data_IF_620918476365
#
_entry.id   IF_620918476365
#
_cell.length_a   1.000
_cell.length_b   1.000
_cell.length_c   1.000
_cell.angle_alpha   90.00
_cell.angle_beta   90.00
_cell.angle_gamma   90.00
#
_symmetry.space_group_name_H-M   'P 1'
#
loop_
_entity.id
_entity.type
_entity.pdbx_description
1 polymer ?
#
# COMPACT_ATOMS: atom_id res chain seq x y z
N UNK A 1 26.79 35.94 36.89
CA UNK A 1 25.71 35.97 36.00
C UNK A 1 26.95 35.18 34.54
N UNK A 2 25.98 34.61 33.73
CA UNK A 2 26.47 34.05 32.72
C UNK A 2 26.42 35.07 31.44
N UNK A 3 27.63 35.34 30.81
CA UNK A 3 28.00 36.18 29.69
C UNK A 3 26.91 35.90 28.78
N UNK A 4 26.37 36.81 27.71
CA UNK A 4 25.48 36.89 26.90
C UNK A 4 26.69 35.61 25.93
N UNK A 5 27.73 35.76 25.94
CA UNK A 5 28.47 34.87 24.69
C UNK A 5 28.47 33.68 25.23
N UNK A 6 28.38 32.82 26.20
CA UNK A 6 28.32 31.86 26.51
C UNK A 6 26.63 31.43 26.44
N UNK A 7 25.85 32.29 26.65
CA UNK A 7 24.60 31.43 26.13
C UNK A 7 24.41 30.83 24.34
N UNK A 8 25.25 31.89 23.63
CA UNK A 8 24.96 31.70 22.21
C UNK A 8 26.20 30.81 22.19
N UNK A 9 27.06 30.38 22.57
CA UNK A 9 27.58 28.68 22.23
C UNK A 9 27.23 27.52 23.04
N UNK A 10 26.18 27.87 23.97
CA UNK A 10 25.13 26.81 24.31
C UNK A 10 24.64 26.56 23.36
N UNK A 11 23.71 27.80 22.50
CA UNK A 11 22.73 27.39 21.65
C UNK A 11 23.39 26.91 20.49
N UNK A 12 24.34 27.40 19.97
CA UNK A 12 24.95 26.65 18.65
C UNK A 12 25.56 25.87 18.77
N UNK A 13 25.06 24.30 19.70
CA UNK A 13 25.97 22.85 19.51
C UNK A 13 24.68 22.55 18.53
N UNK A 14 24.89 22.61 17.24
CA UNK A 14 24.31 22.69 16.07
C UNK A 14 24.07 21.10 16.43
N UNK A 15 22.26 20.88 16.09
CA UNK A 15 21.53 19.70 15.87
C UNK A 15 22.10 19.34 14.20
N UNK A 16 23.05 18.71 14.06
CA UNK A 16 23.40 18.59 12.70
C UNK A 16 22.75 17.70 11.96
N UNK A 17 21.73 17.66 11.27
CA UNK A 17 20.36 17.27 10.37
C UNK A 17 21.06 16.03 10.74
N UNK A 18 20.16 15.10 10.82
CA UNK A 18 20.41 13.35 10.65
C UNK A 18 20.06 13.07 8.95
N UNK A 19 21.81 12.57 7.91
CA UNK A 19 21.48 12.62 7.08
C UNK A 19 20.03 12.01 6.40
N UNK A 20 19.61 12.62 5.95
CA UNK A 20 18.59 12.34 5.07
C UNK A 20 18.44 10.85 4.39
N UNK A 21 17.78 9.67 4.89
CA UNK A 21 17.62 7.92 4.10
C UNK A 21 17.33 9.00 2.53
N UNK A 22 17.67 8.12 1.67
CA UNK A 22 17.43 8.28 0.22
C UNK A 22 15.75 8.11 0.36
N UNK A 23 15.15 8.49 -1.15
CA UNK A 23 13.80 8.27 -1.19
C UNK A 23 13.57 7.12 -1.53
N UNK A 24 12.54 6.44 -0.87
CA UNK A 24 12.70 4.94 -1.29
C UNK A 24 11.70 5.13 -2.84
N UNK A 25 12.12 4.00 -3.81
CA UNK A 25 12.26 3.67 -5.27
C UNK A 25 10.45 3.18 -5.09
N UNK A 26 9.57 3.82 -5.85
CA UNK A 26 8.15 3.38 -6.04
C UNK A 26 8.29 2.00 -7.35
N UNK A 27 7.48 1.29 -6.68
CA UNK A 27 7.27 0.00 -7.26
C UNK A 27 6.42 -0.26 -8.16
N UNK A 28 5.98 -0.62 -9.08
CA UNK A 28 4.51 -0.86 -10.07
C UNK A 28 4.15 -2.54 -10.17
N UNK A 29 3.21 -3.20 -9.91
CA UNK A 29 2.56 -4.01 -10.45
C UNK A 29 1.31 -3.98 -10.50
N UNK A 30 0.69 -5.42 -11.40
CA UNK A 30 -0.58 -5.65 -11.39
C UNK A 30 -1.20 -6.78 -10.58
N UNK A 31 -2.45 -6.16 -10.14
CA UNK A 31 -3.28 -7.46 -9.69
C UNK A 31 -4.45 -7.17 -10.05
N UNK A 32 -4.94 -9.11 -10.30
CA UNK A 32 -6.08 -9.25 -11.49
C UNK A 32 -7.22 -9.22 -10.46
N UNK A 33 -8.23 -8.63 -10.73
CA UNK A 33 -9.33 -8.16 -10.13
C UNK A 33 -10.86 -9.57 -10.69
N UNK A 34 -10.79 -10.09 -11.98
CA UNK A 34 -11.74 -10.60 -12.42
C UNK A 34 -10.82 -11.45 -13.21
N UNK A 35 -11.14 -13.14 -13.18
CA UNK A 35 -10.54 -13.73 -14.38
C UNK A 35 -11.65 -13.32 -15.62
N UNK A 36 -10.58 -13.99 -16.70
CA UNK A 36 -11.35 -13.96 -18.15
C UNK A 36 -12.18 -15.06 -18.21
N UNK A 37 -13.09 -13.97 -19.00
CA UNK A 37 -14.18 -14.96 -19.56
C UNK A 37 -14.24 -15.75 -20.57
N UNK A 38 -13.76 -16.24 -21.85
CA UNK A 38 -13.84 -16.50 -22.85
C UNK A 38 -14.28 -16.73 -24.05
N UNK A 39 -15.88 -17.35 -22.75
CA UNK A 39 -16.81 -17.49 -23.52
C UNK A 39 -17.57 -16.33 -23.48
N UNK A 40 -18.04 -15.42 -22.36
CA UNK A 40 -18.22 -14.42 -22.19
C UNK A 40 -17.69 -13.06 -23.86
N UNK A 41 -16.24 -13.90 -24.03
CA UNK A 41 -15.30 -12.35 -24.44
C UNK A 41 -15.07 -11.58 -23.79
N UNK A 42 -15.00 -12.01 -22.21
CA UNK A 42 -14.32 -10.71 -21.09
C UNK A 42 -13.18 -11.24 -20.93
N UNK A 43 -11.83 -10.23 -21.23
CA UNK A 43 -10.85 -10.56 -21.05
C UNK A 43 -9.95 -10.58 -19.74
N UNK A 44 -11.08 -10.31 -18.61
CA UNK A 44 -10.85 -9.95 -16.95
C UNK A 44 -10.87 -8.86 -16.52
N UNK A 45 -10.15 -8.33 -15.63
CA UNK A 45 -9.67 -7.08 -15.13
C UNK A 45 -8.49 -6.99 -13.93
N UNK A 46 -8.03 -6.10 -14.12
CA UNK A 46 -6.25 -5.89 -13.41
C UNK A 46 -6.59 -4.39 -13.18
N UNK A 47 -5.88 -4.20 -11.43
CA UNK A 47 -5.57 -2.58 -11.25
C UNK A 47 -3.81 -2.63 -11.29
N UNK A 48 -3.41 -1.42 -11.64
CA UNK A 48 -2.16 -0.58 -10.60
C UNK A 48 -2.00 -1.32 -9.46
N UNK A 49 -0.94 -1.57 -8.94
CA UNK A 49 -0.61 -1.57 -7.84
C UNK A 49 0.95 -0.71 -7.57
N UNK A 50 0.99 0.45 -6.27
CA UNK A 50 2.02 0.91 -6.32
C UNK A 50 2.38 0.78 -4.82
N UNK A 51 3.75 0.30 -4.87
CA UNK A 51 4.20 0.14 -3.49
C UNK A 51 5.92 0.36 -3.22
N UNK A 52 6.29 0.68 -1.91
CA UNK A 52 7.63 0.74 -1.63
C UNK A 52 7.20 -0.52 -0.78
N UNK A 53 8.93 -0.55 -0.40
CA UNK A 53 9.52 -1.70 0.20
C UNK A 53 10.62 -0.69 1.02
N UNK A 54 10.40 -0.79 2.58
CA UNK A 54 11.62 -0.63 2.91
C UNK A 54 11.98 -1.40 4.27
N UNK A 55 13.04 -1.91 4.65
CA UNK A 55 13.64 -2.53 5.24
C UNK A 55 12.79 -3.90 5.26
N UNK A 56 11.81 -4.12 5.76
CA UNK A 56 10.92 -5.23 5.75
C UNK A 56 9.31 -5.10 6.08
N UNK A 57 9.19 -3.75 5.25
CA UNK A 57 7.95 -3.35 5.43
C UNK A 57 7.91 -2.83 4.15
N UNK A 58 6.12 -3.45 3.42
CA UNK A 58 5.67 -3.35 2.37
C UNK A 58 4.78 -2.22 2.52
N UNK A 59 4.72 -0.92 1.81
CA UNK A 59 3.69 0.00 2.22
C UNK A 59 2.94 0.45 0.69
N UNK A 60 1.66 -0.33 0.46
CA UNK A 60 1.03 0.38 -0.95
C UNK A 60 0.99 1.76 -0.91
N UNK A 61 0.95 2.41 -1.90
CA UNK A 61 0.96 3.94 -2.33
C UNK A 61 0.60 4.15 -3.69
N UNK A 62 0.64 5.43 -4.01
CA UNK A 62 -0.15 6.32 -5.06
C UNK A 62 1.15 6.01 -6.57
N UNK A 63 1.06 6.26 -7.70
CA UNK A 63 1.90 6.92 -8.10
C UNK A 63 3.12 7.60 -7.81
N UNK A 64 2.92 8.64 -6.69
CA UNK A 64 3.77 9.20 -6.16
C UNK A 64 4.72 8.95 -5.63
N UNK A 65 4.08 8.02 -4.71
CA UNK A 65 4.61 7.19 -3.32
C UNK A 65 4.20 7.69 -2.04
N UNK A 66 2.75 8.14 -1.97
CA UNK A 66 2.11 8.70 -1.03
C UNK A 66 0.79 7.62 -0.48
N UNK A 67 1.36 7.10 0.65
CA UNK A 67 0.53 5.74 0.95
C UNK A 67 -0.91 5.90 1.02
N UNK A 68 -1.42 4.78 1.06
CA UNK A 68 -2.96 5.05 0.00
C UNK A 68 -3.46 3.61 0.73
N UNK A 69 -4.64 4.10 1.45
CA UNK A 69 -5.21 2.61 2.66
C UNK A 69 -5.15 3.02 3.99
N UNK A 70 -4.86 4.12 4.57
CA UNK A 70 -4.70 4.57 6.16
C UNK A 70 -4.03 3.81 6.68
N UNK A 71 -4.56 3.17 7.85
CA UNK A 71 -3.76 2.92 8.99
C UNK A 71 -3.13 1.28 8.21
N UNK A 72 -4.02 0.55 7.47
CA UNK A 72 -3.27 -0.67 6.72
C UNK A 72 -2.94 -0.56 5.21
N UNK A 73 -2.46 0.92 5.39
CA UNK A 73 -0.92 1.21 3.74
C UNK A 73 -0.05 0.16 4.15
N UNK A 74 0.63 -0.41 5.09
CA UNK A 74 1.64 -0.99 5.53
C UNK A 74 1.65 -2.42 5.91
N UNK A 75 2.37 -3.12 5.60
CA UNK A 75 2.60 -4.59 5.76
C UNK A 75 3.96 -4.97 6.66
N UNK A 76 4.71 -5.67 7.45
CA UNK A 76 5.79 -6.49 7.75
C UNK A 76 5.72 -7.55 7.29
N UNK A 77 6.43 -7.64 6.42
CA UNK A 77 6.70 -8.74 5.52
C UNK A 77 7.31 -10.31 6.79
N UNK A 78 6.75 -11.03 6.93
CA UNK A 78 6.83 -12.65 7.30
C UNK A 78 8.16 -13.23 7.01
N UNK A 79 8.44 -14.17 7.24
CA UNK A 79 9.85 -14.95 7.04
C UNK A 79 9.23 -15.83 5.46
N UNK A 80 10.06 -15.60 4.44
CA UNK A 80 9.47 -16.69 3.14
C UNK A 80 8.33 -15.77 2.21
N UNK A 81 7.33 -14.83 2.80
CA UNK A 81 6.60 -13.83 2.07
C UNK A 81 7.46 -12.60 1.35
N UNK A 82 6.93 -12.55 -0.27
CA UNK A 82 7.55 -11.64 -1.37
C UNK A 82 6.84 -10.51 -1.20
N UNK A 83 7.72 -8.74 -1.18
CA UNK A 83 6.92 -7.84 -1.18
C UNK A 83 5.71 -7.93 -2.03
N UNK A 84 6.13 -8.16 -3.18
CA UNK A 84 5.00 -8.47 -4.36
C UNK A 84 3.75 -8.96 -4.56
N UNK A 85 3.23 -10.61 -3.13
CA UNK A 85 2.46 -11.07 -3.59
C UNK A 85 1.61 -10.81 -1.93
N UNK A 86 2.12 -9.64 -1.32
CA UNK A 86 1.79 -8.79 -0.03
C UNK A 86 0.89 -8.04 -0.71
N UNK A 87 1.51 -6.61 -1.45
CA UNK A 87 1.42 -5.88 -2.04
C UNK A 87 0.30 -6.18 -2.92
N UNK A 88 -0.25 -7.07 -3.64
CA UNK A 88 -1.11 -7.70 -4.66
C UNK A 88 -2.43 -7.70 -3.51
N UNK A 89 -2.32 -8.81 -2.69
CA UNK A 89 -3.18 -8.93 -1.88
C UNK A 89 -3.39 -7.53 -1.02
N UNK A 90 -2.44 -6.85 -0.54
CA UNK A 90 -2.97 -5.60 0.11
C UNK A 90 -3.91 -4.62 -0.79
N UNK A 91 -3.76 -4.66 -2.06
CA UNK A 91 -4.62 -3.70 -2.92
C UNK A 91 -5.66 -4.64 -3.43
N UNK A 92 -5.63 -5.51 -3.46
CA UNK A 92 -7.39 -6.33 -3.87
C UNK A 92 -7.93 -6.01 -2.27
N UNK A 93 -7.32 -6.58 -1.40
CA UNK A 93 -8.26 -6.22 -0.16
C UNK A 93 -8.82 -4.68 -0.45
N UNK A 94 -7.88 -4.05 -0.32
CA UNK A 94 -8.04 -2.16 -0.76
C UNK A 94 -9.27 -2.46 -1.87
N UNK A 95 -9.18 -2.61 -2.68
CA UNK A 95 -9.86 -2.68 -3.88
C UNK A 95 -11.41 -3.11 -3.56
N UNK A 96 -11.58 -4.50 -2.95
CA UNK A 96 -12.86 -5.11 -2.50
C UNK A 96 -13.54 -4.52 -1.28
N UNK A 97 -12.93 -3.31 -0.79
CA UNK A 97 -13.71 -2.69 0.08
C UNK A 97 -14.29 -1.22 -0.54
N UNK A 98 -13.51 -0.90 -1.66
CA UNK A 98 -13.91 0.53 -2.24
C UNK A 98 -14.99 0.13 -3.41
N UNK A 99 -15.05 -1.33 -4.18
CA UNK A 99 -15.82 -1.64 -5.14
C UNK A 99 -16.53 -2.71 -4.72
N UNK A 100 -17.27 -2.67 -2.96
CA UNK A 100 -18.50 -3.50 -2.51
C UNK A 100 -19.19 -3.02 -3.59
N UNK A 101 -20.06 -3.82 -4.29
CA UNK A 101 -20.61 -3.69 -5.14
C UNK A 101 -22.36 -3.56 -4.78
N UNK A 102 -22.75 -1.91 -4.71
CA UNK A 102 -24.73 -2.07 -4.25
C UNK A 102 -25.14 -2.72 -5.49
N UNK A 103 -24.53 -3.10 -6.62
CA UNK A 103 -25.37 -4.23 -7.63
C UNK A 103 -24.82 -4.96 -8.29
N UNK A 104 -24.03 -5.63 -7.36
CA UNK A 104 -23.64 -7.32 -7.02
C UNK A 104 -24.87 -8.13 -7.25
N UNK A 105 -25.13 -8.74 -8.25
CA UNK A 105 -26.22 -10.13 -9.06
C UNK A 105 -26.26 -11.20 -7.61
N UNK A 106 -26.97 -11.01 -6.64
CA UNK A 106 -27.80 -11.67 -5.94
C UNK A 106 -27.46 -13.21 -6.71
N UNK A 107 -27.15 -13.96 -5.96
CA UNK A 107 -27.21 -15.58 -6.99
C UNK A 107 -28.06 -15.78 -5.66
N UNK A 108 -29.32 -15.69 -5.74
CA UNK A 108 -30.53 -16.79 -4.90
C UNK A 108 -29.99 -18.32 -5.50
N UNK A 109 -29.92 -18.82 -3.92
CA UNK A 109 -30.10 -20.58 -4.00
C UNK A 109 -31.46 -20.98 -4.78
N UNK A 110 -31.49 -21.88 -5.59
CA UNK A 110 -33.07 -22.55 -5.60
C UNK A 110 -33.49 -23.10 -4.53
N UNK A 111 -34.75 -21.88 -3.93
CA UNK A 111 -35.54 -22.55 -2.99
C UNK A 111 -35.83 -23.85 -4.14
N UNK A 112 -35.83 -25.03 -3.75
CA UNK A 112 -36.89 -26.15 -3.75
C UNK A 112 -37.59 -26.40 -3.17
N UNK A 113 -38.89 -25.82 -3.77
CA UNK A 113 -39.70 -26.14 -3.22
C UNK A 113 -40.29 -27.85 -2.83
N UNK A 114 -39.73 -28.45 -2.37
CA UNK A 114 -39.98 -30.17 -1.99
C UNK A 114 -42.05 -29.95 -1.91
#
# INVERSE_FOLDING_TARGET
>A
MASWAQKIRAHGASKQRAARKPKPEVQTTWAQTRFADSEAGDPGAVIDVHFIVEENTVTLTDEKGKPIGGKASSYVLQPGETALQIAKRMALANWRKSDAPFNRALKYQSLGIA
#
